data_IF_655991196199
#
_entry.id   IF_655991196199
#
_cell.length_a   1.000
_cell.length_b   1.000
_cell.length_c   1.000
_cell.angle_alpha   90.00
_cell.angle_beta   90.00
_cell.angle_gamma   90.00
#
_symmetry.space_group_name_H-M   'P 1'
#
loop_
_entity.id
_entity.type
_entity.pdbx_description
1 polymer ?
#
# COMPACT_ATOMS: atom_id res chain seq x y z
N UNK A 1 12.22 6.85 -26.99
CA UNK A 1 10.83 7.47 -25.92
C UNK A 1 9.93 6.65 -26.38
N UNK A 2 9.16 6.85 -24.71
CA UNK A 2 8.10 5.58 -24.14
C UNK A 2 7.21 6.60 -23.76
N UNK A 3 5.89 6.90 -24.40
CA UNK A 3 4.78 7.57 -23.99
C UNK A 3 3.87 5.76 -23.36
N UNK A 4 4.01 6.37 -21.92
CA UNK A 4 3.57 5.31 -20.90
C UNK A 4 2.15 5.13 -20.73
N UNK A 5 1.44 6.46 -21.23
CA UNK A 5 0.57 6.83 -20.90
C UNK A 5 0.33 6.92 -19.05
N UNK A 6 -0.65 5.66 -18.17
CA UNK A 6 -0.52 6.01 -16.67
C UNK A 6 0.48 5.55 -16.11
N UNK A 7 1.60 5.28 -17.15
CA UNK A 7 2.61 3.81 -16.53
C UNK A 7 3.52 5.24 -16.09
N UNK A 8 4.09 5.03 -15.02
CA UNK A 8 5.68 5.80 -14.72
C UNK A 8 4.75 6.79 -14.09
N UNK A 9 3.82 7.38 -14.13
CA UNK A 9 3.30 8.70 -13.41
C UNK A 9 3.03 8.61 -11.46
N UNK A 10 3.10 9.91 -11.48
CA UNK A 10 2.26 9.76 -9.80
C UNK A 10 1.37 10.85 -9.28
N UNK A 11 1.07 11.02 -8.13
CA UNK A 11 0.25 12.20 -7.62
C UNK A 11 0.93 13.30 -7.26
N UNK A 12 0.48 14.05 -6.74
CA UNK A 12 0.89 15.54 -6.88
C UNK A 12 1.64 16.77 -7.89
N UNK A 13 1.42 17.98 -7.85
CA UNK A 13 1.88 18.82 -8.85
C UNK A 13 3.43 18.35 -9.24
N UNK A 14 3.43 18.70 -10.38
CA UNK A 14 4.68 19.10 -11.55
C UNK A 14 6.03 19.67 -10.50
N UNK A 15 5.79 20.88 -9.90
CA UNK A 15 6.62 21.58 -9.47
C UNK A 15 6.73 21.51 -8.04
N UNK A 16 6.05 20.38 -7.23
CA UNK A 16 6.03 20.28 -6.05
C UNK A 16 7.86 19.33 -5.64
N UNK A 17 8.54 19.99 -4.68
CA UNK A 17 9.80 18.93 -4.64
C UNK A 17 9.69 17.85 -3.93
N UNK A 18 9.01 16.93 -4.37
CA UNK A 18 8.72 15.78 -3.61
C UNK A 18 9.42 14.28 -4.23
N UNK A 19 9.84 13.51 -3.28
CA UNK A 19 10.21 12.15 -3.42
C UNK A 19 9.23 11.48 -4.70
N UNK A 20 9.62 11.18 -6.19
CA UNK A 20 8.71 10.32 -7.02
C UNK A 20 8.27 9.49 -6.84
N UNK A 21 8.83 8.40 -5.70
CA UNK A 21 8.65 7.52 -4.93
C UNK A 21 7.41 6.94 -4.57
N UNK A 22 7.08 7.58 -3.22
CA UNK A 22 6.01 7.79 -2.34
C UNK A 22 4.94 7.90 -3.14
N UNK A 23 4.38 9.06 -3.77
CA UNK A 23 3.74 9.30 -4.87
C UNK A 23 3.34 8.41 -5.81
N UNK A 24 4.05 7.89 -6.39
CA UNK A 24 4.45 7.38 -7.49
C UNK A 24 3.77 5.79 -7.33
N UNK A 25 4.29 5.24 -6.06
CA UNK A 25 3.61 3.96 -5.39
C UNK A 25 2.25 3.99 -5.11
N UNK A 26 1.50 5.31 -4.53
CA UNK A 26 0.60 5.66 -4.02
C UNK A 26 -0.22 5.61 -5.50
N UNK A 27 0.25 6.31 -6.37
CA UNK A 27 -0.55 6.34 -7.66
C UNK A 27 -0.44 4.75 -8.20
N UNK A 28 0.68 4.14 -8.39
CA UNK A 28 0.75 2.37 -9.46
C UNK A 28 -0.75 2.02 -8.28
N UNK A 29 -0.46 1.47 -6.98
CA UNK A 29 -1.52 0.98 -6.01
C UNK A 29 -3.01 1.08 -6.11
N UNK A 30 -3.35 2.05 -6.12
CA UNK A 30 -4.54 2.36 -6.39
C UNK A 30 -4.89 2.38 -7.97
N UNK A 31 -4.52 2.77 -9.17
CA UNK A 31 -4.73 3.10 -10.42
C UNK A 31 -4.65 2.06 -11.24
N UNK A 32 -3.10 1.15 -11.32
CA UNK A 32 -2.77 0.16 -12.26
C UNK A 32 -2.37 -1.20 -11.49
N UNK A 33 -2.90 -1.12 -9.84
CA UNK A 33 -2.32 -2.34 -8.79
C UNK A 33 -2.69 -3.72 -9.07
N UNK A 34 -4.27 -3.64 -9.64
CA UNK A 34 -4.93 -4.75 -9.89
C UNK A 34 -4.01 -5.68 -11.65
N UNK A 35 -3.64 -4.33 -12.02
CA UNK A 35 -2.55 -5.24 -13.66
C UNK A 35 -1.37 -5.73 -13.57
N UNK A 36 -1.34 -6.37 -12.68
CA UNK A 36 0.64 -6.85 -12.66
C UNK A 36 0.67 -7.22 -13.59
N UNK A 37 0.09 -8.01 -14.27
CA UNK A 37 0.27 -9.09 -15.11
C UNK A 37 0.82 -8.46 -15.98
N UNK A 38 -0.23 -7.54 -16.87
CA UNK A 38 -0.30 -6.67 -17.81
C UNK A 38 1.00 -6.11 -17.87
N UNK A 39 1.21 -5.25 -16.69
CA UNK A 39 2.82 -4.75 -16.68
C UNK A 39 3.46 -5.38 -16.82
N UNK A 40 3.88 -6.68 -16.15
CA UNK A 40 5.02 -7.37 -16.14
C UNK A 40 5.09 -7.76 -17.61
N UNK A 41 4.14 -7.90 -18.35
CA UNK A 41 3.66 -8.35 -19.98
C UNK A 41 4.84 -7.47 -20.59
N UNK A 42 4.40 -6.10 -20.78
CA UNK A 42 4.79 -4.45 -21.18
C UNK A 42 6.11 -4.34 -20.67
N UNK A 43 6.59 -4.17 -19.54
CA UNK A 43 8.45 -4.12 -19.15
C UNK A 43 8.57 -5.37 -20.03
N UNK A 44 8.49 -6.64 -19.79
CA UNK A 44 9.25 -7.35 -20.64
C UNK A 44 9.26 -7.04 -22.36
N UNK A 45 8.16 -7.03 -22.91
CA UNK A 45 8.05 -6.20 -24.01
C UNK A 45 8.84 -4.90 -24.32
N UNK A 46 9.04 -4.33 -23.50
CA UNK A 46 9.99 -2.93 -23.33
C UNK A 46 11.39 -3.38 -23.05
N UNK A 47 11.90 -4.31 -22.46
CA UNK A 47 12.98 -4.58 -22.13
C UNK A 47 14.11 -4.74 -23.80
N UNK A 48 13.64 -4.85 -24.82
CA UNK A 48 14.28 -5.10 -25.39
C UNK A 48 14.68 -3.94 -26.54
N UNK A 49 14.04 -2.89 -26.29
CA UNK A 49 14.01 -1.65 -26.96
C UNK A 49 15.03 -0.27 -25.92
N UNK A 50 15.54 0.53 -27.00
CA UNK A 50 16.57 1.65 -26.08
C UNK A 50 15.73 2.79 -26.24
N UNK A 51 15.24 2.72 -24.22
CA UNK A 51 14.36 3.38 -24.09
C UNK A 51 15.39 4.76 -23.57
N UNK A 52 15.14 6.13 -23.91
CA UNK A 52 15.90 6.76 -23.11
C UNK A 52 15.32 7.94 -22.58
N UNK A 53 13.71 7.77 -22.52
CA UNK A 53 12.92 8.98 -21.96
C UNK A 53 11.69 8.16 -21.76
N UNK A 54 10.92 8.36 -20.41
CA UNK A 54 9.72 8.25 -20.59
C UNK A 54 8.74 9.12 -20.28
N UNK A 55 7.63 9.43 -21.31
CA UNK A 55 6.55 10.70 -20.85
C UNK A 55 5.48 9.87 -20.41
N UNK A 56 5.22 10.29 -19.01
CA UNK A 56 3.97 9.67 -18.07
C UNK A 56 2.86 10.75 -18.61
N UNK A 57 1.36 10.55 -18.24
CA UNK A 57 0.57 11.44 -18.51
C UNK A 57 0.04 12.42 -17.27
N UNK A 58 1.06 11.83 -15.95
CA UNK A 58 1.02 12.41 -14.98
C UNK A 58 2.08 12.29 -14.16
N UNK A 59 2.57 13.31 -13.90
CA UNK A 59 4.03 13.95 -12.77
C UNK A 59 5.02 13.76 -14.37
N UNK A 60 6.37 13.99 -13.64
CA UNK A 60 7.60 14.32 -14.96
C UNK A 60 7.72 13.67 -15.72
N UNK A 61 8.28 13.79 -16.89
CA UNK A 61 9.09 13.46 -17.75
C UNK A 61 10.71 13.02 -17.10
N UNK A 62 10.72 12.00 -17.19
CA UNK A 62 12.09 10.80 -16.71
C UNK A 62 12.92 10.61 -17.62
N UNK A 63 13.86 11.08 -17.63
CA UNK A 63 15.21 11.15 -18.25
C UNK A 63 16.32 10.37 -17.95
N UNK A 64 16.55 10.50 -16.39
CA UNK A 64 17.95 10.14 -15.95
C UNK A 64 17.02 8.68 -14.89
N UNK A 65 18.45 7.82 -14.82
CA UNK A 65 18.10 6.59 -14.41
C UNK A 65 16.91 5.77 -14.49
N UNK A 66 16.71 5.55 -15.74
CA UNK A 66 15.53 5.02 -15.73
C UNK A 66 15.27 3.64 -15.55
N UNK A 67 16.42 2.88 -15.06
CA UNK A 67 16.45 1.61 -14.56
C UNK A 67 15.99 1.66 -13.48
N UNK A 68 15.91 2.80 -12.73
CA UNK A 68 15.25 2.63 -11.13
C UNK A 68 13.85 3.22 -11.24
N UNK A 69 13.26 3.29 -12.18
CA UNK A 69 11.78 3.48 -12.16
C UNK A 69 10.89 2.30 -12.61
N UNK A 70 11.93 1.64 -14.02
CA UNK A 70 11.69 -0.07 -14.43
C UNK A 70 11.77 -1.23 -13.38
N UNK A 71 12.74 -0.82 -12.66
CA UNK A 71 13.10 -1.95 -11.19
C UNK A 71 11.75 -1.98 -10.31
N UNK A 72 11.43 0.06 -10.07
CA UNK A 72 10.60 0.13 -8.97
C UNK A 72 8.68 -0.58 -9.56
N UNK A 73 8.36 -0.78 -10.93
CA UNK A 73 7.31 -1.29 -11.45
C UNK A 73 7.74 -2.73 -11.87
N UNK A 74 8.63 -3.34 -11.46
CA UNK A 74 8.77 -4.46 -11.69
C UNK A 74 8.52 -5.15 -10.38
N UNK A 75 8.84 -4.34 -9.23
CA UNK A 75 8.62 -5.20 -7.97
C UNK A 75 7.03 -4.41 -7.69
N UNK A 76 6.70 -3.83 -7.92
CA UNK A 76 5.36 -3.41 -7.35
C UNK A 76 4.34 -4.51 -8.30
N UNK A 77 4.69 -4.39 -9.71
CA UNK A 77 3.65 -5.57 -10.35
C UNK A 77 3.55 -6.92 -10.55
N UNK A 78 4.78 -7.77 -9.32
CA UNK A 78 5.00 -8.64 -9.23
C UNK A 78 4.52 -8.75 -7.87
N UNK A 79 3.95 -7.47 -7.04
CA UNK A 79 3.34 -7.89 -5.79
C UNK A 79 4.39 -8.10 -4.83
N UNK A 80 5.85 -8.05 -4.93
CA UNK A 80 6.65 -8.25 -3.80
C UNK A 80 6.65 -6.88 -3.03
N UNK A 81 7.23 -7.23 -1.51
CA UNK A 81 7.38 -6.27 -0.64
C UNK A 81 8.61 -5.36 -1.49
N UNK A 82 8.09 -4.13 -1.24
CA UNK A 82 9.20 -3.33 -1.16
C UNK A 82 9.99 -3.05 -0.33
N UNK A 83 9.58 -3.40 0.70
CA UNK A 83 10.57 -3.11 2.30
C UNK A 83 10.27 -3.81 3.39
N UNK A 84 11.49 -4.50 4.11
CA UNK A 84 10.95 -5.27 4.98
C UNK A 84 10.83 -4.21 6.32
N UNK A 85 9.30 -4.42 6.76
CA UNK A 85 8.51 -3.69 7.61
C UNK A 85 7.05 -4.02 7.63
N UNK A 86 6.45 -3.30 8.54
CA UNK A 86 5.05 -4.01 9.07
C UNK A 86 4.22 -2.42 8.82
N UNK A 87 3.17 -2.57 8.79
CA UNK A 87 1.99 -1.69 8.60
C UNK A 87 0.82 -2.47 9.72
N UNK A 88 1.11 -1.70 10.39
CA UNK A 88 -0.29 -1.69 11.70
C UNK A 88 -1.15 -0.60 11.66
N UNK A 89 -2.16 -1.03 10.61
CA UNK A 89 -3.43 -0.79 10.23
C UNK A 89 -4.90 -0.54 11.29
N UNK A 90 -5.13 0.12 11.73
CA UNK A 90 -5.95 0.27 13.07
C UNK A 90 -7.69 1.08 12.41
N UNK A 91 -8.44 0.40 13.33
CA UNK A 91 -10.12 1.22 13.21
C UNK A 91 -10.51 0.89 14.23
N UNK A 92 -10.58 2.19 15.07
CA UNK A 92 -11.50 2.46 16.44
C UNK A 92 -12.45 2.76 16.88
N UNK A 93 -13.37 2.81 17.70
CA UNK A 93 -14.59 3.11 17.41
C UNK A 93 -14.05 4.51 18.59
N UNK A 94 -13.84 3.78 19.88
CA UNK A 94 -13.18 4.77 21.21
C UNK A 94 -12.08 4.82 21.74
N UNK A 95 -11.04 4.40 21.10
CA UNK A 95 -9.79 4.87 21.13
C UNK A 95 -9.15 3.42 21.84
N UNK A 96 -9.71 2.38 22.10
CA UNK A 96 -9.26 1.43 22.98
C UNK A 96 -8.53 0.26 21.93
N UNK A 97 -8.98 0.26 20.80
CA UNK A 97 -8.00 -0.83 19.83
C UNK A 97 -7.05 0.13 19.43
N UNK A 98 -7.04 1.21 19.50
CA UNK A 98 -5.97 2.32 18.54
C UNK A 98 -4.91 2.30 20.16
N UNK A 99 -5.29 1.96 20.90
CA UNK A 99 -4.19 2.54 21.50
C UNK A 99 -3.42 1.08 22.21
N UNK A 100 -4.25 -0.29 21.72
CA UNK A 100 -3.53 -1.49 21.86
C UNK A 100 -2.85 -1.88 20.85
N UNK A 101 -3.09 -1.13 19.07
CA UNK A 101 -2.37 -1.01 17.83
C UNK A 101 -1.16 -0.08 17.98
N UNK A 102 -1.11 0.74 18.91
CA UNK A 102 0.09 1.86 19.26
C UNK A 102 0.75 1.18 20.06
N UNK A 103 0.74 0.51 21.09
CA UNK A 103 1.28 -0.13 21.89
C UNK A 103 2.26 -1.38 20.96
N UNK A 104 1.66 -2.15 20.50
CA UNK A 104 1.87 -3.04 19.24
C UNK A 104 2.99 -2.80 18.62
N UNK A 105 2.92 -0.63 17.71
CA UNK A 105 3.91 -0.43 17.21
C UNK A 105 4.94 -0.04 17.91
N UNK A 106 4.73 0.00 19.22
CA UNK A 106 6.10 0.58 19.79
C UNK A 106 7.09 -0.51 20.32
N UNK A 107 6.09 -1.22 20.52
CA UNK A 107 7.06 -2.42 20.48
C UNK A 107 7.38 -3.40 19.81
N UNK A 108 6.96 -3.41 18.62
CA UNK A 108 7.92 -3.54 17.31
C UNK A 108 8.69 -2.60 17.03
N UNK A 109 8.85 -1.29 17.11
CA UNK A 109 10.03 -0.76 17.31
C UNK A 109 10.67 -0.76 18.00
N UNK A 110 10.65 -1.10 19.47
CA UNK A 110 11.90 -1.48 20.55
C UNK A 110 12.58 -2.80 19.58
N UNK A 111 11.64 -3.78 19.59
CA UNK A 111 12.67 -4.93 18.80
C UNK A 111 13.52 -4.60 17.55
N UNK A 112 13.55 -3.44 16.65
CA UNK A 112 14.63 -3.03 15.75
C UNK A 112 13.61 -3.45 14.44
N UNK A 113 12.12 -3.49 14.40
CA UNK A 113 11.50 -3.93 13.55
C UNK A 113 10.81 -2.10 12.60
N UNK A 114 10.95 -1.50 11.48
CA UNK A 114 10.57 -0.92 10.85
C UNK A 114 9.15 -0.59 10.38
N UNK A 115 8.35 -0.43 11.52
CA UNK A 115 6.94 -0.67 11.42
C UNK A 115 5.95 1.08 11.60
N UNK A 116 5.18 1.03 10.95
CA UNK A 116 4.26 2.44 10.78
C UNK A 116 2.73 2.02 11.13
N UNK A 117 2.30 3.00 12.08
CA UNK A 117 1.30 2.79 12.64
C UNK A 117 0.16 3.78 11.62
N UNK A 118 -1.09 3.26 11.00
CA UNK A 118 -2.06 3.95 10.36
C UNK A 118 -3.33 3.77 10.76
N UNK A 119 -4.26 5.11 10.98
CA UNK A 119 -5.17 5.25 11.51
C UNK A 119 -6.42 5.55 10.92
N UNK A 120 -6.84 4.36 10.01
CA UNK A 120 -8.16 4.24 9.01
C UNK A 120 -9.17 5.00 9.51
N UNK A 121 -9.48 6.03 10.29
CA UNK A 121 -10.55 6.37 10.57
C UNK A 121 -10.23 8.25 10.61
N UNK A 122 -8.65 8.45 9.99
CA UNK A 122 -8.07 9.61 10.04
C UNK A 122 -7.40 9.95 9.17
N UNK A 123 -6.55 9.37 8.73
CA UNK A 123 -5.40 9.04 7.58
C UNK A 123 -6.33 8.54 6.41
N UNK A 124 -5.02 9.07 5.29
CA UNK A 124 -5.65 8.74 3.98
C UNK A 124 -5.65 7.27 3.88
N UNK A 125 -6.58 7.01 3.06
CA UNK A 125 -6.77 5.38 2.47
C UNK A 125 -6.32 5.21 1.56
N UNK A 126 -5.80 5.68 0.78
CA UNK A 126 -5.15 5.49 -0.24
C UNK A 126 -3.43 5.45 0.28
N UNK A 127 -2.85 6.51 0.78
CA UNK A 127 -1.85 5.88 1.26
C UNK A 127 -1.70 4.73 2.38
N UNK A 128 -2.73 4.34 2.88
CA UNK A 128 -2.39 2.74 3.91
C UNK A 128 -2.62 1.69 2.98
N UNK A 129 -3.34 1.82 1.96
CA UNK A 129 -3.65 1.01 0.62
C UNK A 129 -2.11 0.97 0.44
N UNK A 130 -1.04 1.99 0.08
CA UNK A 130 -0.18 2.29 -0.76
C UNK A 130 0.64 1.21 0.14
N UNK A 131 0.76 1.93 1.58
CA UNK A 131 1.91 0.81 2.27
C UNK A 131 1.49 -0.72 2.71
N UNK A 132 0.51 -0.81 2.42
CA UNK A 132 -0.14 -2.37 2.92
C UNK A 132 0.89 -3.44 1.59
N UNK A 133 0.97 -2.82 0.31
CA UNK A 133 1.65 -2.58 -0.57
C UNK A 133 3.07 -2.97 -0.35
N UNK A 134 3.45 -2.09 0.62
CA UNK A 134 5.05 -1.56 0.54
C UNK A 134 5.83 -2.81 1.50
N UNK A 135 4.81 -3.15 2.59
CA UNK A 135 5.79 -3.63 3.68
C UNK A 135 5.53 -5.10 3.32
N UNK A 136 5.94 -5.98 3.76
CA UNK A 136 6.20 -7.25 3.67
C UNK A 136 5.13 -8.16 4.76
N UNK A 137 4.78 -7.03 6.37
CA UNK A 137 4.18 -7.79 6.92
C UNK A 137 2.74 -6.71 7.41
N UNK A 138 1.57 -6.89 7.42
CA UNK A 138 0.45 -6.02 7.63
C UNK A 138 -0.04 -6.72 8.95
N UNK A 139 -0.25 -5.60 10.28
CA UNK A 139 -1.37 -6.29 11.19
C UNK A 139 -2.77 -5.29 11.12
N UNK A 140 -3.36 -5.62 11.14
CA UNK A 140 -4.84 -5.23 10.91
C UNK A 140 -5.80 -5.17 12.09
N UNK A 141 -5.77 -4.03 12.90
CA UNK A 141 -6.83 -4.14 14.43
C UNK A 141 -7.77 -3.73 14.33
N UNK A 142 -8.79 -4.05 14.22
CA UNK A 142 -10.23 -3.71 14.35
C UNK A 142 -11.33 -3.64 15.49
N UNK A 143 -12.52 -2.71 15.47
CA UNK A 143 -13.14 -2.90 16.93
C UNK A 143 -14.14 -3.72 15.93
N UNK A 144 -15.18 -4.78 16.85
CA UNK A 144 -16.15 -5.66 16.36
C UNK A 144 -17.61 -4.59 16.37
N UNK A 145 -18.11 -4.25 15.20
CA UNK A 145 -19.49 -3.07 14.92
C UNK A 145 -20.26 -4.19 14.23
N UNK A 146 -21.63 -4.23 14.99
CA UNK A 146 -22.82 -4.38 14.43
C UNK A 146 -23.08 -5.73 13.78
N UNK A 147 -22.09 -6.53 15.00
CA UNK A 147 -21.76 -7.79 14.60
C UNK A 147 -20.67 -8.24 13.73
N UNK A 148 -19.89 -7.31 13.23
CA UNK A 148 -19.17 -7.52 11.81
C UNK A 148 -17.51 -6.73 12.24
N UNK A 149 -17.17 -5.88 11.09
CA UNK A 149 -15.91 -5.61 11.42
C UNK A 149 -16.58 -3.71 11.09
N UNK A 150 -15.34 -2.94 12.04
CA UNK A 150 -16.27 -1.40 11.95
C UNK A 150 -15.60 -0.73 10.49
N UNK A 151 -16.68 -0.07 9.96
CA UNK A 151 -16.40 0.05 8.67
C UNK A 151 -15.30 0.50 7.84
N UNK A 152 -14.25 1.55 8.27
CA UNK A 152 -13.50 2.01 7.62
C UNK A 152 -12.26 0.68 7.41
N UNK A 153 -12.06 -0.21 8.36
CA UNK A 153 -11.42 -1.60 8.34
C UNK A 153 -12.12 -2.51 6.83
N UNK A 154 -13.88 -2.63 6.90
CA UNK A 154 -13.81 -3.38 5.84
C UNK A 154 -13.97 -2.45 4.40
N UNK A 155 -14.11 -1.20 4.81
CA UNK A 155 -13.37 -0.36 3.41
C UNK A 155 -11.78 -0.47 2.84
N UNK A 156 -11.09 -0.92 4.01
CA UNK A 156 -9.84 -0.83 3.72
C UNK A 156 -9.49 -2.39 2.99
N UNK A 157 -10.14 -3.33 3.44
CA UNK A 157 -9.88 -4.73 3.08
C UNK A 157 -10.71 -4.68 1.57
N UNK A 158 -11.82 -3.98 1.44
CA UNK A 158 -12.43 -4.39 0.19
C UNK A 158 -11.77 -3.94 -1.11
N UNK A 159 -10.92 -2.13 -0.61
CA UNK A 159 -9.61 -1.92 -1.57
C UNK A 159 -8.86 -2.86 -1.72
N UNK A 160 -8.04 -3.40 -0.58
CA UNK A 160 -7.10 -4.33 -0.82
C UNK A 160 -7.58 -5.76 -1.85
N UNK A 161 -8.59 -6.11 -1.47
CA UNK A 161 -9.70 -7.57 -2.51
C UNK A 161 -8.79 -6.90 -3.94
N UNK A 162 -9.86 -5.77 -4.02
CA UNK A 162 -9.76 -5.11 -5.55
C UNK A 162 -8.66 -4.83 -6.22
N UNK A 163 -7.25 -4.84 -5.48
CA UNK A 163 -6.03 -4.39 -6.09
C UNK A 163 -5.19 -6.13 -6.14
N UNK A 164 -5.98 -6.99 -5.43
CA UNK A 164 -4.95 -8.20 -5.85
C UNK A 164 -3.62 -8.33 -4.63
N UNK A 165 -4.16 -7.82 -3.67
CA UNK A 165 -3.27 -7.74 -2.13
C UNK A 165 -2.95 -9.62 -2.11
N UNK A 166 -1.86 -9.46 -2.16
CA UNK A 166 -1.12 -11.38 -2.09
C UNK A 166 0.27 -11.01 -1.15
N UNK A 167 0.86 -12.12 -0.70
CA UNK A 167 2.31 -12.32 -0.84
C UNK A 167 2.97 -11.76 0.84
N UNK A 168 1.73 -11.15 1.72
CA UNK A 168 2.18 -10.90 3.04
C UNK A 168 1.44 -11.80 4.05
N UNK A 169 2.48 -11.27 4.99
CA UNK A 169 1.92 -12.09 6.50
C UNK A 169 1.08 -10.95 7.41
N UNK A 170 -0.76 -11.63 7.46
CA UNK A 170 -1.12 -11.05 8.08
C UNK A 170 -1.13 -11.14 9.81
N UNK A 171 -1.21 -10.54 10.65
CA UNK A 171 -1.13 -10.27 11.70
C UNK A 171 -3.16 -9.74 12.20
N UNK A 172 -3.73 -10.53 12.95
CA UNK A 172 -5.04 -9.63 14.00
C UNK A 172 -5.14 -9.52 14.71
N UNK A 173 -5.52 -8.21 15.06
CA UNK A 173 -6.09 -8.12 16.20
C UNK A 173 -7.99 -7.62 16.57
N UNK A 174 -8.52 -7.92 17.42
CA UNK A 174 -9.62 -7.47 17.46
C UNK A 174 -10.27 -7.33 18.53
N UNK A 175 -11.08 -6.76 19.08
CA UNK A 175 -12.16 -6.06 20.42
C UNK A 175 -13.72 -5.72 20.31
N UNK A 176 -13.86 -5.75 21.31
CA UNK A 176 -15.69 -6.00 21.29
C UNK A 176 -16.07 -6.21 22.80
N UNK A 177 -17.34 -5.59 22.87
CA UNK A 177 -17.64 -5.05 24.37
C UNK A 177 -18.38 -6.32 24.69
N UNK A 178 -18.91 -7.74 23.76
CA UNK A 178 -19.30 -8.86 24.23
C UNK A 178 -18.52 -10.02 23.84
N UNK A 179 -18.67 -10.30 22.41
CA UNK A 179 -17.98 -11.37 21.88
C UNK A 179 -17.66 -10.71 21.03
N UNK A 180 -15.98 -9.95 20.79
CA UNK A 180 -15.16 -9.96 19.52
C UNK A 180 -15.39 -10.60 18.48
N UNK A 181 -15.96 -10.23 17.05
CA UNK A 181 -15.64 -10.97 15.84
C UNK A 181 -15.12 -10.02 14.77
N UNK A 182 -14.40 -9.55 15.07
CA UNK A 182 -14.01 -8.93 13.61
C UNK A 182 -12.90 -9.65 12.37
N UNK A 183 -12.12 -10.06 13.24
CA UNK A 183 -11.29 -11.28 13.26
C UNK A 183 -11.32 -12.41 11.81
N UNK A 184 -12.78 -12.37 12.29
CA UNK A 184 -13.55 -13.52 11.23
C UNK A 184 -13.67 -12.68 9.94
N UNK A 185 -14.30 -11.73 9.56
CA UNK A 185 -14.18 -11.05 8.81
C UNK A 185 -13.10 -10.16 7.85
N UNK A 186 -11.90 -10.01 9.04
CA UNK A 186 -10.69 -9.64 8.73
C UNK A 186 -9.70 -10.91 7.56
N UNK A 187 -10.57 -12.17 8.16
CA UNK A 187 -9.60 -13.45 7.31
C UNK A 187 -10.14 -13.59 5.68
#
# INVERSE_FOLDING_TARGET
ILFSADGFGKFGALEAEEEWTDEARRYFINIVGKYGVQVQGLLKKAAGLDIQMICPLHGPILKENLGFYIEKYLKWSSYEPEEDGILVACASIHGNTKAAAEKMTEILKEQGANAVFMDLTRDDMAEAVANAFRYGKVILAAASYDGGIFPPMEDFLHRLAHKNFQKRTVGLIENGSWAPCAARGMK
#
